data_IF_750763591904
#
_entry.id   IF_750763591904
#
_cell.length_a   1.000
_cell.length_b   1.000
_cell.length_c   1.000
_cell.angle_alpha   90.00
_cell.angle_beta   90.00
_cell.angle_gamma   90.00
#
_symmetry.space_group_name_H-M   'P 1'
#
loop_
_entity.id
_entity.type
_entity.pdbx_description
1 polymer ?
#
# COMPACT_ATOMS: atom_id res chain seq x y z
N UNK A 1 16.74 -26.49 -5.29
CA UNK A 1 16.02 -25.97 -5.56
C UNK A 1 14.46 -27.37 -5.35
N UNK A 2 14.49 -28.08 -5.33
CA UNK A 2 13.74 -29.74 -5.24
C UNK A 2 13.18 -28.95 -4.28
N UNK A 3 13.81 -28.92 -3.15
CA UNK A 3 12.87 -28.92 -1.97
C UNK A 3 11.71 -27.88 -1.45
N UNK A 4 12.04 -26.64 -2.38
CA UNK A 4 11.34 -25.48 -2.56
C UNK A 4 9.91 -25.53 -3.52
N UNK A 5 9.97 -26.63 -4.35
CA UNK A 5 9.28 -27.22 -5.35
C UNK A 5 8.39 -27.90 -4.04
N UNK A 6 8.96 -28.88 -3.64
CA UNK A 6 7.82 -29.94 -3.25
C UNK A 6 7.07 -28.87 -1.75
N UNK A 7 7.68 -27.85 -1.68
CA UNK A 7 6.80 -27.41 -0.77
C UNK A 7 5.50 -26.43 -0.96
N UNK A 8 5.65 -26.30 -2.41
CA UNK A 8 4.14 -25.27 -3.34
C UNK A 8 3.25 -26.46 -4.14
N UNK A 9 4.12 -27.80 -3.94
CA UNK A 9 3.31 -28.46 -5.08
C UNK A 9 1.93 -29.30 -4.08
N UNK A 10 0.64 -29.07 -4.95
CA UNK A 10 -0.41 -29.28 -4.58
C UNK A 10 -0.98 -28.69 -3.36
N UNK A 11 -0.53 -27.71 -3.36
CA UNK A 11 -1.26 -27.18 -1.85
C UNK A 11 -1.87 -25.91 -2.62
N UNK A 12 -3.19 -25.77 -1.84
CA UNK A 12 -4.14 -24.74 -1.91
C UNK A 12 -4.67 -23.69 -0.68
N UNK A 13 -3.76 -24.05 0.51
CA UNK A 13 -4.28 -23.25 1.73
C UNK A 13 -2.91 -23.09 2.61
N UNK A 14 -2.77 -21.63 3.01
CA UNK A 14 -1.16 -21.89 4.38
C UNK A 14 -1.43 -22.69 5.19
N UNK A 15 -3.21 -23.61 5.61
CA UNK A 15 -3.07 -24.69 6.28
C UNK A 15 -2.31 -25.95 5.50
N UNK A 16 -2.50 -26.38 4.40
CA UNK A 16 -1.77 -27.04 3.98
C UNK A 16 -0.28 -27.00 3.88
N UNK A 17 0.11 -25.57 3.47
CA UNK A 17 1.54 -25.06 3.35
C UNK A 17 2.33 -25.59 4.53
N UNK A 18 1.49 -25.13 6.06
CA UNK A 18 1.88 -25.69 7.18
C UNK A 18 2.42 -26.82 7.41
N UNK A 19 1.77 -27.88 6.52
CA UNK A 19 2.10 -29.09 6.91
C UNK A 19 2.94 -29.46 6.14
N UNK A 20 3.13 -28.88 5.10
CA UNK A 20 4.83 -29.29 4.18
C UNK A 20 6.07 -28.14 4.35
N UNK A 21 5.69 -27.59 5.88
CA UNK A 21 6.97 -27.00 6.41
C UNK A 21 8.14 -27.65 6.28
N UNK A 22 7.80 -29.49 6.44
CA UNK A 22 9.63 -29.65 6.75
C UNK A 22 10.47 -29.72 5.51
N UNK A 23 10.05 -29.28 4.17
CA UNK A 23 10.60 -29.44 3.01
C UNK A 23 11.42 -28.11 2.94
N UNK A 24 10.78 -26.86 3.83
CA UNK A 24 11.72 -26.17 3.92
C UNK A 24 12.71 -25.99 4.87
N UNK A 25 12.79 -26.78 6.31
CA UNK A 25 13.46 -27.07 6.95
C UNK A 25 14.85 -28.08 6.14
N UNK A 26 14.21 -28.84 5.12
CA UNK A 26 15.31 -29.55 5.04
C UNK A 26 15.84 -28.85 3.78
N UNK A 27 15.30 -27.67 2.96
CA UNK A 27 16.61 -26.74 1.97
C UNK A 27 17.01 -25.94 2.87
N UNK A 28 16.91 -25.56 4.20
CA UNK A 28 17.99 -24.69 4.85
C UNK A 28 18.96 -25.70 5.37
N UNK A 29 18.76 -26.95 5.70
CA UNK A 29 19.75 -27.94 6.09
C UNK A 29 20.71 -28.21 5.08
N UNK A 30 20.45 -28.25 3.46
CA UNK A 30 21.22 -28.46 2.49
C UNK A 30 22.15 -26.93 2.24
N UNK A 31 21.79 -25.71 2.68
CA UNK A 31 22.22 -24.27 2.03
C UNK A 31 23.28 -24.33 3.36
N UNK A 32 22.97 -25.16 4.50
CA UNK A 32 23.86 -24.59 5.48
C UNK A 32 25.06 -25.79 5.30
N UNK A 33 25.01 -27.16 5.31
CA UNK A 33 25.87 -27.85 4.86
C UNK A 33 26.67 -26.90 3.86
N UNK A 34 26.25 -27.17 3.02
CA UNK A 34 26.67 -25.73 1.65
C UNK A 34 27.89 -25.07 2.49
N UNK A 35 27.35 -24.17 2.70
CA UNK A 35 28.09 -23.06 3.51
C UNK A 35 29.27 -23.81 3.94
N UNK A 36 29.07 -24.41 5.13
CA UNK A 36 30.49 -25.45 5.94
C UNK A 36 30.96 -26.09 5.00
N UNK A 37 30.74 -26.80 4.07
CA UNK A 37 31.48 -27.34 2.81
C UNK A 37 32.60 -26.41 2.39
N UNK A 38 31.92 -25.08 1.77
CA UNK A 38 32.32 -24.13 1.58
C UNK A 38 33.58 -23.36 2.51
N UNK A 39 33.19 -23.13 3.58
CA UNK A 39 34.32 -22.97 4.72
C UNK A 39 35.42 -23.51 4.98
N UNK A 40 35.27 -25.03 4.85
CA UNK A 40 36.27 -25.62 4.95
C UNK A 40 36.82 -26.27 4.46
N UNK A 41 36.30 -26.13 2.93
CA UNK A 41 37.78 -26.15 1.24
C UNK A 41 38.75 -25.39 0.99
N UNK A 42 38.24 -24.00 2.11
CA UNK A 42 39.17 -22.97 2.03
C UNK A 42 40.67 -23.56 2.69
N UNK A 43 40.60 -24.72 3.33
CA UNK A 43 41.65 -24.83 4.64
C UNK A 43 42.16 -26.11 3.67
N UNK A 44 42.20 -26.77 3.09
CA UNK A 44 42.22 -28.45 2.39
C UNK A 44 42.42 -28.09 0.70
N UNK A 45 43.84 -28.17 0.74
CA UNK A 45 43.97 -28.58 -0.78
C UNK A 45 42.97 -29.81 -1.91
N UNK A 46 42.64 -28.76 -2.71
CA UNK A 46 41.50 -29.41 -3.18
C UNK A 46 41.81 -30.86 -4.14
N UNK A 47 40.85 -31.46 -3.83
CA UNK A 47 41.07 -33.37 -4.50
C UNK A 47 39.47 -32.63 -5.39
N UNK A 48 40.52 -33.00 -6.81
CA UNK A 48 39.37 -32.78 -7.97
C UNK A 48 38.27 -33.92 -7.97
N UNK A 49 36.82 -33.63 -7.50
CA UNK A 49 35.57 -33.88 -7.42
C UNK A 49 34.49 -33.34 -7.80
N UNK A 50 33.91 -33.48 -8.78
CA UNK A 50 32.38 -32.70 -9.42
C UNK A 50 32.56 -31.46 -9.78
N UNK A 51 32.31 -30.85 -11.16
CA UNK A 51 32.30 -29.87 -12.16
C UNK A 51 30.78 -29.94 -12.00
N UNK A 52 30.48 -30.73 -11.69
CA UNK A 52 28.32 -30.25 -12.05
C UNK A 52 28.05 -29.97 -11.00
N UNK A 53 28.16 -28.92 -9.96
CA UNK A 53 27.38 -28.50 -8.90
C UNK A 53 27.56 -27.05 -9.03
N UNK A 54 26.36 -26.28 -9.64
CA UNK A 54 26.18 -24.53 -9.74
C UNK A 54 26.92 -23.85 -8.54
N UNK A 55 27.77 -23.51 -8.62
CA UNK A 55 28.75 -22.79 -7.34
C UNK A 55 27.70 -21.37 -7.38
N UNK A 56 27.02 -21.40 -6.14
CA UNK A 56 26.50 -20.09 -5.47
C UNK A 56 27.82 -19.69 -4.74
N UNK A 57 27.59 -18.00 -4.55
CA UNK A 57 28.40 -17.54 -3.65
C UNK A 57 27.73 -17.61 -2.23
N UNK A 58 28.90 -16.99 -0.71
CA UNK A 58 28.06 -17.41 0.27
C UNK A 58 27.13 -16.44 0.37
N UNK A 59 26.89 -15.07 0.03
CA UNK A 59 26.31 -14.31 0.29
C UNK A 59 24.93 -14.85 -0.53
N UNK A 60 24.78 -15.43 -1.51
CA UNK A 60 23.95 -15.47 -2.27
C UNK A 60 22.62 -16.73 -1.33
N UNK A 61 23.58 -17.80 -0.77
CA UNK A 61 23.41 -18.44 -0.17
C UNK A 61 22.75 -18.15 1.17
N UNK A 62 23.21 -17.12 2.21
CA UNK A 62 22.72 -17.26 3.38
C UNK A 62 21.46 -15.88 2.76
N UNK A 63 21.22 -15.34 1.76
CA UNK A 63 20.24 -14.55 1.25
C UNK A 63 19.13 -15.79 1.07
N UNK A 64 19.38 -16.57 0.50
CA UNK A 64 18.39 -17.92 0.51
C UNK A 64 17.87 -18.17 1.51
N UNK A 65 18.80 -18.21 2.50
CA UNK A 65 18.53 -19.15 4.03
C UNK A 65 17.43 -18.20 4.52
N UNK A 66 17.79 -16.67 4.36
CA UNK A 66 16.99 -15.82 4.84
C UNK A 66 15.68 -15.77 4.95
N UNK A 67 15.90 -15.82 3.14
CA UNK A 67 14.11 -15.97 2.64
C UNK A 67 13.45 -17.20 3.15
N UNK A 68 14.14 -18.25 2.92
CA UNK A 68 13.33 -19.74 3.67
C UNK A 68 12.81 -19.36 5.44
N UNK A 69 13.81 -18.71 6.34
CA UNK A 69 13.45 -18.30 7.22
C UNK A 69 11.96 -17.38 7.30
N UNK A 70 12.05 -16.25 6.78
CA UNK A 70 11.30 -15.37 6.28
C UNK A 70 9.78 -16.64 5.86
N UNK A 71 9.96 -17.07 5.15
CA UNK A 71 8.52 -17.96 4.98
C UNK A 71 8.33 -18.81 5.68
N UNK A 72 9.24 -19.68 5.96
CA UNK A 72 8.73 -20.51 7.28
C UNK A 72 8.10 -19.63 8.32
N UNK A 73 8.64 -18.42 8.52
CA UNK A 73 7.48 -17.74 9.53
C UNK A 73 6.71 -16.60 9.38
N UNK A 74 5.99 -16.80 8.09
CA UNK A 74 4.93 -16.15 6.92
C UNK A 74 4.11 -17.22 6.98
N UNK A 75 4.81 -18.30 7.38
CA UNK A 75 3.90 -20.09 6.53
C UNK A 75 3.40 -20.16 7.73
N UNK A 76 4.31 -19.86 9.41
CA UNK A 76 3.60 -20.24 10.61
C UNK A 76 1.86 -19.52 11.28
N UNK A 77 3.14 -18.41 10.79
CA UNK A 77 2.03 -16.69 10.99
C UNK A 77 0.45 -17.43 10.46
N UNK A 78 0.51 -17.26 9.19
CA UNK A 78 -0.70 -17.57 8.15
C UNK A 78 -1.76 -19.32 8.85
N UNK A 79 -0.50 -20.24 8.93
CA UNK A 79 -0.79 -21.38 9.15
C UNK A 79 -2.34 -21.14 10.32
N UNK A 80 -1.51 -21.20 11.24
CA UNK A 80 -2.59 -20.23 12.81
C UNK A 80 -3.67 -19.68 12.64
N UNK A 81 -3.46 -18.71 11.94
CA UNK A 81 -4.55 -17.94 11.73
C UNK A 81 -5.88 -18.78 10.91
N UNK A 82 -5.87 -19.40 9.73
CA UNK A 82 -6.24 -20.45 8.97
C UNK A 82 -6.85 -21.34 10.44
N UNK A 83 -5.74 -21.68 11.07
CA UNK A 83 -6.44 -22.58 11.40
C UNK A 83 -7.68 -22.27 13.02
N UNK A 84 -6.93 -20.87 13.53
CA UNK A 84 -7.89 -20.73 14.48
C UNK A 84 -9.23 -19.74 14.00
N UNK A 85 -9.20 -19.41 12.68
CA UNK A 85 -10.42 -18.83 12.06
C UNK A 85 -11.64 -19.76 11.76
N UNK A 86 -11.42 -21.27 11.60
CA UNK A 86 -11.77 -22.12 11.09
C UNK A 86 -13.02 -22.88 13.08
N UNK A 87 -12.68 -22.22 13.51
CA UNK A 87 -13.54 -22.44 14.90
C UNK A 87 -14.86 -21.49 14.99
N UNK A 88 -14.38 -20.48 14.16
CA UNK A 88 -15.91 -19.22 14.08
C UNK A 88 -16.94 -19.63 12.31
N UNK A 89 -18.07 -19.91 12.75
CA UNK A 89 -18.91 -20.23 11.37
C UNK A 89 -18.69 -19.38 10.17
N UNK A 90 -18.45 -19.47 9.22
CA UNK A 90 -17.86 -18.82 7.92
C UNK A 90 -18.64 -17.98 7.89
N UNK A 91 -18.19 -16.38 8.14
CA UNK A 91 -18.90 -15.32 7.57
C UNK A 91 -17.60 -15.37 5.72
N UNK A 92 -18.15 -16.32 5.15
CA UNK A 92 -18.11 -16.33 3.69
C UNK A 92 -16.32 -16.02 3.47
N UNK A 93 -15.84 -17.25 3.09
CA UNK A 93 -14.89 -17.75 2.00
C UNK A 93 -15.46 -16.78 0.81
N UNK A 94 -15.75 -15.23 0.70
CA UNK A 94 -15.95 -15.07 -0.53
C UNK A 94 -14.34 -15.10 -1.32
N UNK A 95 -14.21 -16.38 -2.53
CA UNK A 95 -13.12 -16.39 -3.06
C UNK A 95 -12.95 -15.23 -3.68
N UNK A 96 -12.08 -14.16 -3.57
CA UNK A 96 -11.78 -12.75 -4.24
C UNK A 96 -12.25 -12.91 -5.95
N UNK A 97 -13.08 -12.88 -6.43
CA UNK A 97 -13.64 -12.33 -7.55
C UNK A 97 -12.40 -11.30 -7.97
N UNK A 98 -11.42 -11.16 -8.09
CA UNK A 98 -10.51 -10.09 -8.96
C UNK A 98 -9.92 -11.25 -10.30
N UNK A 99 -9.68 -10.71 -11.36
CA UNK A 99 -9.71 -11.38 -12.42
C UNK A 99 -7.87 -12.17 -12.40
N UNK A 100 -7.55 -13.47 -12.66
CA UNK A 100 -6.21 -13.61 -11.96
C UNK A 100 -5.60 -13.23 -13.30
N UNK A 101 -4.06 -11.77 -13.61
CA UNK A 101 -3.12 -12.28 -14.19
C UNK A 101 -2.32 -13.76 -13.81
N UNK A 102 -2.64 -14.48 -14.71
CA UNK A 102 -0.79 -15.37 -14.93
C UNK A 102 -0.78 -16.15 -14.05
N UNK A 103 -0.58 -16.80 -12.96
CA UNK A 103 -0.37 -18.47 -13.45
C UNK A 103 -0.20 -19.01 -11.70
N UNK A 104 -0.64 -20.60 -11.82
CA UNK A 104 -0.92 -21.62 -11.02
C UNK A 104 -2.21 -21.12 -10.19
N UNK A 105 -3.37 -21.44 -10.72
CA UNK A 105 -4.72 -21.04 -10.10
C UNK A 105 -5.10 -21.49 -8.85
N UNK A 106 -4.44 -22.27 -8.09
CA UNK A 106 -4.94 -22.86 -6.63
C UNK A 106 -3.96 -22.83 -5.92
N UNK A 107 -2.67 -22.00 -6.35
CA UNK A 107 -1.88 -22.08 -5.12
C UNK A 107 -1.15 -21.20 -4.21
N UNK A 108 -1.54 -21.08 -2.97
CA UNK A 108 -0.73 -19.95 -1.58
C UNK A 108 0.03 -19.25 -1.99
N UNK A 109 0.25 -17.57 -2.66
CA UNK A 109 1.23 -17.30 -2.78
C UNK A 109 2.29 -17.83 -1.99
N UNK A 110 3.75 -16.91 -1.86
CA UNK A 110 4.98 -17.33 -1.73
C UNK A 110 6.06 -15.91 -1.98
N UNK A 111 6.71 -16.15 -1.06
CA UNK A 111 8.12 -15.16 -0.82
C UNK A 111 8.92 -15.80 -1.87
N UNK A 112 9.26 -16.84 -2.37
CA UNK A 112 9.67 -17.64 -3.78
C UNK A 112 9.50 -16.65 -5.26
N UNK A 113 8.20 -16.48 -4.99
CA UNK A 113 7.28 -15.80 -6.62
C UNK A 113 8.67 -14.60 -6.94
N UNK A 114 7.33 -14.31 -7.87
CA UNK A 114 7.65 -12.89 -8.57
C UNK A 114 7.63 -11.61 -7.57
N UNK A 115 8.18 -10.25 -7.57
CA UNK A 115 7.16 -9.06 -6.99
C UNK A 115 6.01 -8.98 -6.53
N UNK A 116 5.49 -9.66 -7.19
CA UNK A 116 4.12 -8.99 -7.44
C UNK A 116 3.22 -10.39 -6.32
N UNK A 117 3.89 -11.23 -6.45
CA UNK A 117 3.25 -12.76 -5.11
C UNK A 117 3.63 -12.09 -4.19
N UNK A 118 5.00 -11.68 -3.74
CA UNK A 118 5.56 -10.90 -2.68
C UNK A 118 4.86 -10.00 -1.59
N UNK A 119 4.35 -9.29 -2.73
CA UNK A 119 3.20 -7.99 -2.14
C UNK A 119 1.83 -8.99 -1.92
N UNK A 120 1.59 -9.50 -2.24
CA UNK A 120 0.76 -10.55 -2.24
C UNK A 120 1.00 -11.38 -0.63
N UNK A 121 1.71 -11.82 -0.84
CA UNK A 121 1.91 -12.77 0.56
C UNK A 121 1.93 -11.38 2.11
N UNK A 122 2.71 -10.23 1.49
CA UNK A 122 2.83 -8.45 2.45
C UNK A 122 1.30 -8.84 2.93
N UNK A 123 0.44 -8.00 1.98
CA UNK A 123 -0.88 -8.25 2.06
C UNK A 123 -1.62 -9.36 2.98
N UNK A 124 -1.46 -10.51 2.62
CA UNK A 124 -2.01 -11.73 2.68
C UNK A 124 -1.68 -11.76 4.94
N UNK A 125 -0.55 -11.70 4.89
CA UNK A 125 -0.16 -11.16 6.43
C UNK A 125 -0.72 -10.52 7.27
N UNK A 126 -0.76 -9.46 6.28
CA UNK A 126 -1.47 -8.10 7.67
C UNK A 126 -2.43 -8.19 7.75
N UNK A 127 -3.26 -9.24 7.20
CA UNK A 127 -4.88 -9.27 7.23
C UNK A 127 -5.31 -10.44 7.68
N UNK A 128 -4.23 -11.24 7.96
CA UNK A 128 -4.67 -12.63 8.68
C UNK A 128 -4.69 -12.87 9.92
N UNK A 129 -4.32 -11.74 10.70
CA UNK A 129 -4.26 -11.79 12.03
C UNK A 129 -5.37 -11.35 13.12
N UNK A 130 -5.62 -11.37 14.11
CA UNK A 130 -6.94 -11.15 14.80
C UNK A 130 -6.64 -9.27 14.83
N UNK A 131 -6.21 -8.74 14.37
CA UNK A 131 -5.74 -7.30 13.89
C UNK A 131 -4.36 -6.95 13.33
N UNK A 132 -4.29 -5.85 12.86
CA UNK A 132 -3.62 -5.26 11.74
C UNK A 132 -2.11 -5.27 12.53
N UNK A 133 -2.02 -5.29 13.63
CA UNK A 133 -0.58 -5.13 14.31
C UNK A 133 0.27 -6.68 14.75
N UNK A 134 -0.52 -7.93 14.99
CA UNK A 134 -0.01 -8.94 14.38
C UNK A 134 0.53 -9.53 13.54
N UNK A 135 -0.04 -8.79 12.30
CA UNK A 135 0.90 -9.46 10.75
C UNK A 135 1.72 -8.02 10.88
N UNK A 136 1.67 -6.81 10.90
CA UNK A 136 2.39 -5.96 10.40
C UNK A 136 4.13 -5.93 10.65
N UNK A 137 4.20 -6.60 11.91
CA UNK A 137 5.99 -6.77 11.85
C UNK A 137 6.35 -7.82 10.60
N UNK A 138 5.55 -8.87 10.48
CA UNK A 138 5.73 -9.68 9.38
C UNK A 138 6.26 -9.19 8.08
N UNK A 139 4.80 -8.68 7.69
CA UNK A 139 4.55 -8.07 6.15
C UNK A 139 5.90 -6.72 6.02
N UNK A 140 6.04 -6.20 7.54
CA UNK A 140 7.06 -4.70 7.17
C UNK A 140 8.39 -5.44 6.72
N UNK A 141 8.85 -6.74 7.56
CA UNK A 141 10.17 -7.21 7.19
C UNK A 141 10.01 -7.96 5.78
N UNK A 142 9.26 -8.74 5.23
CA UNK A 142 9.06 -8.75 3.64
C UNK A 142 8.81 -7.50 3.07
N UNK A 143 8.67 -6.72 3.29
CA UNK A 143 8.76 -5.16 2.29
C UNK A 143 10.28 -5.07 2.19
N UNK A 144 10.94 -4.95 3.57
CA UNK A 144 11.86 -4.02 3.52
C UNK A 144 13.36 -5.46 2.76
N UNK A 145 13.26 -6.53 3.34
CA UNK A 145 14.18 -7.96 2.95
C UNK A 145 13.83 -7.83 1.19
N UNK A 146 12.86 -7.60 0.67
CA UNK A 146 12.90 -7.39 -1.07
C UNK A 146 12.76 -6.18 -1.47
N UNK A 147 12.96 -5.17 -0.85
CA UNK A 147 12.70 -3.62 -1.04
C UNK A 147 11.30 -3.29 -2.22
N UNK A 148 9.98 -4.02 -1.80
CA UNK A 148 9.10 -4.07 -1.91
C UNK A 148 8.37 -2.38 -1.72
N UNK A 149 7.27 -1.68 -2.98
CA UNK A 149 7.05 -0.19 -2.85
C UNK A 149 6.18 -0.48 -1.49
N UNK A 150 6.44 0.13 -0.53
CA UNK A 150 5.96 0.33 0.94
C UNK A 150 4.28 0.20 1.06
N UNK A 151 4.29 1.80 0.24
CA UNK A 151 2.79 2.39 0.19
C UNK A 151 2.00 1.46 -1.02
N UNK A 152 2.70 0.86 -1.78
CA UNK A 152 1.50 -0.27 -3.11
C UNK A 152 0.92 -1.22 -2.09
N UNK A 153 1.66 -1.62 -1.56
CA UNK A 153 1.37 -2.68 -0.31
C UNK A 153 0.43 -1.99 1.01
N UNK A 154 0.64 -1.51 1.12
CA UNK A 154 0.04 -0.60 1.95
C UNK A 154 -1.75 -0.25 1.77
N UNK A 155 -1.89 0.64 0.46
CA UNK A 155 -3.00 1.27 -0.28
C UNK A 155 -3.37 -0.78 -0.81
N UNK A 156 -2.77 -1.59 -1.44
CA UNK A 156 -3.54 -2.87 -1.58
C UNK A 156 -4.29 -3.31 -0.52
N UNK A 157 -3.43 -3.70 0.96
CA UNK A 157 -4.33 -3.41 2.39
C UNK A 157 -5.17 -2.91 2.41
N UNK A 158 -5.20 -1.66 2.64
CA UNK A 158 -6.29 -0.73 2.87
C UNK A 158 -7.83 -1.07 1.98
N UNK A 159 -7.28 -1.15 0.60
CA UNK A 159 -8.12 -1.32 -0.24
C UNK A 159 -9.17 -2.98 -0.09
N UNK A 160 -8.36 -3.34 0.50
CA UNK A 160 -9.06 -5.33 1.10
C UNK A 160 -10.22 -4.83 1.79
N UNK A 161 -9.41 -3.90 3.11
CA UNK A 161 -9.89 -4.13 4.81
C UNK A 161 -11.52 -3.34 3.93
N UNK A 162 -11.12 -1.92 3.38
CA UNK A 162 -12.73 -1.18 2.35
C UNK A 162 -13.89 -2.16 1.98
N UNK A 163 -12.86 -2.91 1.37
CA UNK A 163 -14.08 -3.84 0.47
C UNK A 163 -14.72 -4.81 1.46
N UNK A 164 -14.07 -5.27 2.60
CA UNK A 164 -14.92 -6.00 3.80
C UNK A 164 -15.55 -5.46 4.62
N UNK A 165 -15.17 -3.96 4.84
CA UNK A 165 -16.00 -2.71 5.64
C UNK A 165 -15.72 -3.15 6.98
N UNK A 166 -14.04 -3.26 6.75
CA UNK A 166 -13.43 -3.04 8.30
C UNK A 166 -12.76 -1.64 8.50
N UNK A 167 -13.31 -0.40 8.80
CA UNK A 167 -12.74 0.00 8.76
C UNK A 167 -11.71 0.52 9.88
N UNK A 168 -12.58 -0.14 11.41
CA UNK A 168 -11.74 0.01 12.41
C UNK A 168 -9.91 -0.25 11.99
N UNK A 169 -9.97 -1.29 11.08
CA UNK A 169 -8.46 -2.01 10.98
C UNK A 169 -7.63 -0.94 9.90
N UNK A 170 -8.59 -0.39 9.20
CA UNK A 170 -8.19 0.84 8.12
C UNK A 170 -7.29 1.51 8.92
N UNK A 171 -7.81 2.39 9.75
CA UNK A 171 -7.33 3.12 11.37
C UNK A 171 -6.02 2.76 11.80
N UNK A 172 -6.04 1.18 12.43
CA UNK A 172 -4.92 0.16 12.62
C UNK A 172 -3.38 0.48 11.38
N UNK A 173 -3.79 0.35 10.48
CA UNK A 173 -3.39 -0.13 9.43
C UNK A 173 -2.19 1.51 9.35
N UNK A 174 -3.28 2.61 9.74
CA UNK A 174 -2.45 3.93 8.87
C UNK A 174 -1.73 4.39 10.60
N UNK A 175 -1.69 3.83 11.92
CA UNK A 175 -1.27 4.01 13.21
C UNK A 175 0.01 3.26 12.93
N UNK A 176 -0.47 1.62 12.47
CA UNK A 176 0.90 1.45 12.10
C UNK A 176 2.33 1.69 11.17
N UNK A 177 1.34 2.35 10.06
CA UNK A 177 2.62 2.62 9.07
C UNK A 177 3.07 4.10 9.25
N UNK A 178 2.21 5.24 10.36
CA UNK A 178 2.81 6.19 10.50
C UNK A 178 3.90 5.70 11.83
N UNK A 179 4.23 4.96 12.80
CA UNK A 179 4.71 4.71 13.71
C UNK A 179 5.86 3.52 13.20
N UNK A 180 5.98 3.09 12.08
CA UNK A 180 7.01 2.39 11.25
C UNK A 180 7.98 3.11 10.97
N UNK A 181 7.80 4.66 10.90
CA UNK A 181 9.45 5.38 10.42
C UNK A 181 9.54 5.34 9.80
N UNK A 182 8.95 4.59 8.51
CA UNK A 182 9.12 4.49 6.71
C UNK A 182 8.48 5.15 5.68
N UNK A 183 7.11 5.51 5.94
CA UNK A 183 6.30 6.18 5.91
C UNK A 183 6.16 7.50 6.26
N UNK A 184 6.09 8.37 5.06
CA UNK A 184 6.16 10.20 5.20
C UNK A 184 4.33 10.35 5.12
N UNK A 185 4.07 11.25 6.34
CA UNK A 185 2.58 11.94 6.30
C UNK A 185 1.64 12.21 5.03
N UNK A 186 2.33 11.93 4.12
CA UNK A 186 1.75 11.88 2.93
C UNK A 186 1.10 10.84 2.11
N UNK A 187 2.03 9.45 2.80
CA UNK A 187 1.61 8.17 2.20
C UNK A 187 0.42 7.78 3.04
N UNK A 188 0.07 8.31 4.51
CA UNK A 188 -1.15 8.04 5.17
C UNK A 188 -2.58 8.60 4.04
N UNK A 189 -2.11 9.97 4.00
CA UNK A 189 -3.28 10.25 2.81
C UNK A 189 -3.50 9.83 1.92
N UNK A 190 -2.70 9.31 0.58
CA UNK A 190 -2.62 8.27 -0.29
C UNK A 190 -3.43 7.30 0.08
N UNK A 191 -3.24 6.44 1.58
CA UNK A 191 -3.68 5.37 2.13
C UNK A 191 -5.45 5.61 1.60
N UNK A 192 -5.40 6.90 2.68
CA UNK A 192 -6.95 7.46 2.98
C UNK A 192 -7.55 7.62 1.35
N UNK A 193 -7.33 8.60 0.64
CA UNK A 193 -7.66 8.81 -0.57
C UNK A 193 -8.09 7.31 -1.44
N UNK A 194 -6.85 6.76 -1.08
CA UNK A 194 -7.52 5.22 -2.31
C UNK A 194 -8.48 4.80 -1.26
N UNK A 195 -8.79 4.21 -0.03
CA UNK A 195 -9.75 3.86 0.55
C UNK A 195 -10.92 4.46 0.28
N UNK A 196 -10.99 5.76 0.08
CA UNK A 196 -12.25 6.65 -0.22
C UNK A 196 -13.01 6.76 -1.42
N UNK A 197 -11.83 6.49 -2.60
CA UNK A 197 -12.35 6.28 -3.75
C UNK A 197 -13.01 4.60 -4.29
N UNK A 198 -12.74 3.45 -3.71
CA UNK A 198 -13.22 2.62 -3.68
C UNK A 198 -13.85 2.00 -2.49
N UNK A 199 -14.58 2.94 -1.81
CA UNK A 199 -15.87 2.71 -0.66
C UNK A 199 -16.72 2.72 -1.65
N UNK A 200 -17.77 2.23 -0.69
CA UNK A 200 -19.40 2.07 -1.08
C UNK A 200 -19.51 3.79 -0.31
N UNK A 201 -20.60 4.25 -1.07
CA UNK A 201 -20.95 5.33 -1.20
C UNK A 201 -22.16 5.59 -0.07
N UNK A 202 -22.71 4.07 -0.19
CA UNK A 202 -24.07 4.23 0.79
C UNK A 202 -24.32 4.84 2.06
N UNK A 203 -25.21 5.43 2.61
CA UNK A 203 -25.26 5.97 3.83
C UNK A 203 -24.94 5.38 5.14
N UNK A 204 -24.86 3.77 5.30
CA UNK A 204 -24.50 3.14 5.84
C UNK A 204 -22.83 3.42 6.17
N UNK A 205 -21.59 3.43 5.44
CA UNK A 205 -20.66 3.97 5.40
C UNK A 205 -20.33 5.06 5.74
N UNK A 206 -21.30 5.86 5.08
CA UNK A 206 -20.71 7.67 5.16
C UNK A 206 -20.28 8.08 6.78
N UNK A 207 -20.56 7.82 7.64
CA UNK A 207 -20.10 8.17 8.77
C UNK A 207 -18.88 7.85 8.88
N UNK A 208 -18.16 6.62 9.03
CA UNK A 208 -16.85 5.67 9.27
C UNK A 208 -15.88 6.18 7.68
N UNK A 209 -16.27 6.74 7.21
CA UNK A 209 -15.48 7.35 5.49
C UNK A 209 -15.30 8.78 6.24
N UNK A 210 -16.78 9.45 6.85
CA UNK A 210 -15.94 10.85 7.43
C UNK A 210 -15.04 10.66 8.47
N UNK A 211 -14.86 10.06 9.67
CA UNK A 211 -14.01 9.51 10.09
C UNK A 211 -12.55 9.47 9.51
N UNK A 212 -12.51 8.81 8.29
CA UNK A 212 -11.06 8.51 8.03
C UNK A 212 -10.96 9.63 7.74
N UNK A 213 -11.56 10.37 6.53
CA UNK A 213 -11.04 12.03 6.00
C UNK A 213 -10.72 12.40 7.00
N UNK A 214 -11.26 12.33 8.39
CA UNK A 214 -10.43 13.80 9.28
C UNK A 214 -9.53 13.39 9.77
N UNK A 215 -8.67 12.14 9.69
CA UNK A 215 -7.19 11.77 9.73
C UNK A 215 -6.28 12.55 8.65
N UNK A 216 -6.95 12.27 7.90
CA UNK A 216 -5.88 13.12 6.45
C UNK A 216 -5.01 14.51 7.17
N UNK A 217 -4.08 14.77 7.03
CA UNK A 217 -3.28 15.82 7.29
C UNK A 217 -2.85 16.92 6.20
N UNK A 218 -3.00 16.81 4.95
CA UNK A 218 -2.88 17.64 4.04
C UNK A 218 -4.21 18.27 3.61
N UNK A 219 -4.58 19.70 3.73
CA UNK A 219 -5.76 19.94 3.29
C UNK A 219 -6.27 19.35 1.74
N UNK A 220 -5.21 20.10 0.64
CA UNK A 220 -5.21 19.13 -0.30
C UNK A 220 -6.16 18.16 -0.69
N UNK A 221 -5.42 16.98 -0.11
CA UNK A 221 -5.63 15.51 -0.04
C UNK A 221 -7.00 15.30 0.49
N UNK A 222 -7.36 16.09 1.63
CA UNK A 222 -8.60 15.89 2.44
C UNK A 222 -9.85 16.73 1.74
N UNK A 223 -9.34 17.65 0.61
CA UNK A 223 -10.67 18.19 0.08
C UNK A 223 -11.05 17.31 -0.92
N UNK A 224 -10.10 16.86 -1.58
CA UNK A 224 -10.05 15.89 -3.13
C UNK A 224 -11.11 14.55 -2.53
N UNK A 225 -10.57 14.13 -0.71
CA UNK A 225 -11.37 12.97 -0.75
C UNK A 225 -12.86 13.01 -0.31
N UNK A 226 -12.92 14.43 0.35
CA UNK A 226 -14.39 14.80 0.53
C UNK A 226 -15.59 14.95 -0.90
N UNK A 227 -14.20 15.77 -1.85
CA UNK A 227 -15.22 15.41 -3.16
C UNK A 227 -15.34 13.80 -3.65
N UNK A 228 -14.81 12.97 -3.52
CA UNK A 228 -15.04 11.60 -3.99
C UNK A 228 -16.24 11.22 -2.96
N UNK A 229 -16.54 11.63 -1.76
CA UNK A 229 -17.71 11.30 -1.26
C UNK A 229 -18.68 12.77 -1.18
N UNK A 230 -18.80 13.10 -2.34
CA UNK A 230 -20.10 14.50 -2.51
C UNK A 230 -20.20 15.00 -1.57
N UNK A 231 -19.47 15.29 -0.18
CA UNK A 231 -19.98 16.44 0.16
C UNK A 231 -18.87 17.48 0.29
N UNK A 232 -19.98 17.99 -1.00
CA UNK A 232 -19.54 19.32 -1.17
C UNK A 232 -19.00 20.42 -0.52
N UNK A 233 -20.06 21.07 0.42
CA UNK A 233 -20.24 22.37 1.24
C UNK A 233 -18.90 21.81 2.15
N UNK A 234 -18.17 20.74 2.47
CA UNK A 234 -16.73 20.72 3.60
C UNK A 234 -16.11 20.58 2.73
N UNK A 235 -15.83 20.30 1.53
CA UNK A 235 -14.78 20.71 0.27
C UNK A 235 -14.80 21.89 0.05
N UNK A 236 -15.50 22.08 -0.56
CA UNK A 236 -16.13 24.16 -0.41
C UNK A 236 -15.69 24.70 0.40
N UNK A 237 -15.75 24.28 1.85
CA UNK A 237 -15.42 25.26 3.13
C UNK A 237 -13.72 25.10 3.07
N UNK A 238 -13.30 24.37 2.75
CA UNK A 238 -12.00 23.51 3.23
C UNK A 238 -10.98 24.69 1.82
N UNK A 239 -11.50 24.63 0.96
CA UNK A 239 -10.82 25.13 -0.11
C UNK A 239 -11.15 26.46 -0.03
N UNK A 240 -12.13 27.32 0.34
CA UNK A 240 -11.94 28.86 0.58
C UNK A 240 -10.86 29.72 1.30
N UNK A 241 -10.87 28.45 2.27
CA UNK A 241 -9.86 28.98 3.63
C UNK A 241 -7.88 29.13 3.00
N UNK A 242 -7.91 28.13 1.69
CA UNK A 242 -6.74 28.74 1.32
C UNK A 242 -6.07 30.07 0.44
N UNK A 243 -5.11 30.02 0.36
CA UNK A 243 -5.09 31.37 -0.43
C UNK A 243 -5.34 31.50 -1.47
N UNK A 244 -5.69 32.44 -2.18
CA UNK A 244 -6.65 32.68 -3.30
C UNK A 244 -5.83 31.62 -4.79
N UNK A 245 -4.65 31.89 -4.98
CA UNK A 245 -4.15 31.31 -5.81
C UNK A 245 -4.47 29.35 -5.77
N UNK A 246 -4.72 29.21 -4.64
CA UNK A 246 -4.86 27.69 -4.51
C UNK A 246 -5.94 27.05 -4.40
N UNK A 247 -7.02 28.26 -3.85
CA UNK A 247 -8.70 27.82 -3.41
C UNK A 247 -9.09 28.43 -5.21
N UNK A 248 -8.91 29.02 -6.38
CA UNK A 248 -9.28 28.90 -7.27
C UNK A 248 -9.43 27.77 -7.64
N UNK A 249 -8.21 27.14 -8.45
CA UNK A 249 -8.65 25.51 -8.74
C UNK A 249 -9.71 24.31 -7.82
N UNK A 250 -9.28 24.78 -6.54
CA UNK A 250 -10.57 23.12 -5.97
C UNK A 250 -11.40 23.78 -5.35
N UNK A 251 -11.90 25.42 -5.73
CA UNK A 251 -13.56 25.58 -6.44
C UNK A 251 -13.73 25.20 -7.13
N UNK A 252 -12.85 25.29 -7.92
CA UNK A 252 -13.29 24.98 -9.62
C UNK A 252 -13.91 23.33 -9.54
N UNK A 253 -12.88 22.80 -8.92
CA UNK A 253 -12.91 21.16 -8.87
C UNK A 253 -14.71 20.52 -8.25
N UNK A 254 -15.14 21.28 -6.79
CA UNK A 254 -16.23 21.51 -6.31
C UNK A 254 -17.21 21.95 -6.95
N UNK A 255 -17.25 22.83 -8.08
CA UNK A 255 -18.23 23.58 -8.75
C UNK A 255 -18.42 22.31 -9.97
N UNK A 256 -17.77 21.58 -10.65
CA UNK A 256 -18.02 20.20 -11.63
C UNK A 256 -18.52 19.32 -10.60
N UNK A 257 -18.12 19.30 -9.32
CA UNK A 257 -18.40 18.00 -8.47
C UNK A 257 -19.66 18.46 -8.25
N UNK A 258 -20.56 19.44 -7.77
CA UNK A 258 -21.49 19.82 -7.67
C UNK A 258 -22.98 19.61 -8.94
N UNK A 259 -21.89 20.66 -10.45
CA UNK A 259 -22.61 19.90 -11.43
C UNK A 259 -23.19 18.13 -11.60
N UNK A 260 -22.17 17.85 -11.22
CA UNK A 260 -22.50 16.24 -11.85
C UNK A 260 -23.41 15.67 -10.61
N UNK A 261 -23.74 16.05 -9.74
CA UNK A 261 -24.54 15.63 -8.12
C UNK A 261 -26.28 16.38 -8.68
N UNK A 262 -25.83 17.41 -9.51
CA UNK A 262 -27.41 18.54 -9.99
C UNK A 262 -27.58 19.58 -8.22
N UNK A 263 -26.56 19.76 -7.65
CA UNK A 263 -26.66 20.66 -6.79
C UNK A 263 -26.40 21.99 -7.18
N UNK A 264 -27.87 22.23 -7.21
CA UNK A 264 -27.76 24.24 -7.99
C UNK A 264 -27.14 24.72 -6.95
N UNK A 265 -27.82 24.72 -5.84
CA UNK A 265 -27.00 25.67 -4.60
C UNK A 265 -25.41 25.73 -4.35
N UNK A 266 -24.92 24.79 -4.48
CA UNK A 266 -23.41 24.66 -4.56
C UNK A 266 -22.63 24.67 -5.99
N UNK A 267 -23.29 25.11 -7.21
CA UNK A 267 -23.49 25.65 -8.18
C UNK A 267 -22.73 27.07 -7.87
N UNK A 268 -24.30 27.66 -7.83
CA UNK A 268 -24.47 29.34 -7.59
C UNK A 268 -23.09 29.70 -6.61
N UNK A 269 -22.98 28.77 -5.45
CA UNK A 269 -22.11 29.57 -4.27
C UNK A 269 -20.61 29.27 -5.41
N UNK A 270 -20.20 28.67 -5.81
CA UNK A 270 -18.73 28.30 -6.34
C UNK A 270 -18.99 29.23 -7.51
N UNK A 271 -19.90 29.49 -8.46
CA UNK A 271 -19.61 30.79 -9.26
C UNK A 271 -19.50 32.18 -8.74
N UNK A 272 -20.55 32.17 -8.01
CA UNK A 272 -20.33 33.46 -7.00
C UNK A 272 -18.69 33.85 -6.46
N UNK A 273 -18.29 32.77 -6.11
CA UNK A 273 -16.88 32.90 -5.58
C UNK A 273 -15.95 33.20 -6.67
N UNK A 274 -15.89 32.66 -7.73
CA UNK A 274 -15.25 32.29 -8.76
C UNK A 274 -14.91 33.44 -9.48
N UNK A 275 -15.93 34.29 -9.44
CA UNK A 275 -16.62 35.64 -10.25
C UNK A 275 -15.83 36.69 -9.19
N UNK A 276 -16.48 36.59 -7.59
CA UNK A 276 -15.32 37.86 -7.18
C UNK A 276 -14.16 37.55 -6.79
N UNK A 277 -13.54 36.91 -7.20
CA UNK A 277 -11.87 36.21 -7.16
C UNK A 277 -10.93 36.29 -8.15
N UNK A 278 -11.94 36.01 -10.22
CA UNK A 278 -11.39 36.46 -11.10
C UNK A 278 -10.73 37.69 -11.56
N UNK A 279 -11.27 39.03 -10.89
CA UNK A 279 -11.41 40.16 -11.23
C UNK A 279 -10.33 41.03 -10.43
N UNK A 280 -10.05 40.24 -8.72
CA UNK A 280 -8.77 40.74 -8.08
C UNK A 280 -7.42 39.67 -8.31
N UNK A 281 -6.86 38.82 -9.53
CA UNK A 281 -5.81 38.52 -9.78
C UNK A 281 -5.79 39.56 -10.87
N UNK A 282 -6.56 40.05 -11.63
CA UNK A 282 -6.65 40.97 -13.07
C UNK A 282 -6.13 42.31 -12.64
N UNK A 283 -6.34 43.06 -11.71
CA UNK A 283 -6.10 44.17 -10.61
C UNK A 283 -4.53 44.12 -10.26
N UNK A 284 -4.34 43.02 -10.19
CA UNK A 284 -2.31 43.52 -9.62
C UNK A 284 -1.30 42.82 -11.19
N UNK A 285 -1.89 43.04 -11.85
CA UNK A 285 -1.01 43.37 -13.23
C UNK A 285 -0.57 44.46 -13.49
N UNK A 286 0.69 45.23 -13.21
CA UNK A 286 0.94 46.34 -13.76
C UNK A 286 0.50 46.72 -15.08
N UNK A 287 -0.07 47.83 -15.62
CA UNK A 287 -0.47 48.11 -16.79
C UNK A 287 1.24 48.01 -17.70
N UNK A 288 1.58 47.79 -19.11
CA UNK A 288 2.74 47.49 -19.65
C UNK A 288 2.74 49.23 -20.53
N UNK A 289 3.34 50.08 -20.08
CA UNK A 289 3.16 51.27 -20.42
C UNK A 289 4.13 52.49 -19.81
N UNK A 290 4.80 52.62 -18.76
CA UNK A 290 5.81 53.42 -18.70
C UNK A 290 6.84 53.52 -18.77
N UNK A 291 7.52 53.85 -19.83
CA UNK A 291 8.49 54.77 -20.34
C UNK A 291 9.30 55.62 -19.84
N UNK A 292 10.02 55.61 -18.33
CA UNK A 292 10.61 56.92 -18.36
C UNK A 292 11.37 57.44 -19.08
N UNK A 293 11.19 58.58 -19.52
CA UNK A 293 12.18 59.13 -20.48
C UNK A 293 13.07 59.65 -19.31
N UNK A 294 14.71 59.23 -19.39
CA UNK A 294 15.73 60.01 -18.98
C UNK A 294 16.34 61.17 -19.49
N UNK A 295 16.33 62.38 -19.03
CA UNK A 295 16.66 63.62 -19.69
C UNK A 295 18.21 63.49 -19.40
N UNK A 296 19.12 63.71 -20.25
CA UNK A 296 20.24 63.92 -20.32
C UNK A 296 20.79 65.11 -19.36
N UNK A 297 21.93 64.77 -18.66
CA UNK A 297 22.29 65.92 -17.57
C UNK A 297 23.69 66.42 -19.42
N UNK A 298 23.46 67.92 -19.17
CA UNK A 298 24.53 68.37 -19.80
C UNK A 298 25.21 69.03 -18.78
N UNK A 299 26.79 69.26 -19.15
CA UNK A 299 27.92 69.18 -18.84
C UNK A 299 28.29 70.72 -18.85
#
# INVERSE_FOLDING_TARGET
MTCIRFFTHGVVSYAQLGDQRRWLVRAKEHLRTYLQEQQGARTRKRSTTNSFRKKMASSDVSRHMNTIELQLEVTRFLHHCETSSSSTPPLTSSASSTPPLTSSANSPPTLFGPSAMKIDVACKVMLGGKNIEEGFGIAYRVIQDFQLEALAVYVRAGRRLVRQRQFKAVRQLLKCVGESGTATKNDCDVIILSCVSIADKGPTDAKELESLILETKNTENKIKAYLQVSKLRAAYLLAVKLDTARAGPLVQEVLQAAEGVGDSVMQDICCQWLSEHKDADRDRTPPPGAKKQVRPNAR
#
